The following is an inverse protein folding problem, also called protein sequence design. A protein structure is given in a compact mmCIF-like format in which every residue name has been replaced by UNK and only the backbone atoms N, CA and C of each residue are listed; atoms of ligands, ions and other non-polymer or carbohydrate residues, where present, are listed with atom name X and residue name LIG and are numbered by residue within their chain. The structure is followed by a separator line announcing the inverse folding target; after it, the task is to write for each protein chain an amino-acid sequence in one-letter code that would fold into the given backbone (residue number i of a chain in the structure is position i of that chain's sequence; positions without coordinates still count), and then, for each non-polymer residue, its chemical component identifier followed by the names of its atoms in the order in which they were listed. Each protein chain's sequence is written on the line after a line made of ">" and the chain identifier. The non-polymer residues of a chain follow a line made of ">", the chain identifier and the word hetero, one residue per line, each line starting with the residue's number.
data_IF_642869872374
#
_entry.id   IF_642869872374
#
_cell.length_a   1.000
_cell.length_b   1.000
_cell.length_c   1.000
_cell.angle_alpha   90.00
_cell.angle_beta   90.00
_cell.angle_gamma   90.00
#
_symmetry.space_group_name_H-M   'P 1'
#
loop_
_entity.id
_entity.type
_entity.pdbx_description
1 polymer ?
#
# COMPACT_ATOMS: atom_id res chain seq x y z
N UNK A 1 22.76 -22.82 -24.01
CA UNK A 1 22.13 -21.51 -24.06
C UNK A 1 22.14 -20.74 -22.76
N UNK A 2 23.39 -20.03 -22.88
CA UNK A 2 23.77 -19.28 -21.07
C UNK A 2 22.41 -18.36 -20.40
N UNK A 3 21.45 -18.80 -19.65
CA UNK A 3 20.92 -18.05 -19.43
C UNK A 3 21.77 -17.05 -18.59
N UNK A 4 21.95 -15.40 -19.16
CA UNK A 4 21.81 -14.33 -18.35
C UNK A 4 21.33 -14.32 -16.97
N UNK A 5 21.76 -14.65 -15.96
CA UNK A 5 21.52 -14.01 -14.57
C UNK A 5 21.97 -12.84 -14.51
N UNK A 6 21.14 -12.26 -14.92
CA UNK A 6 21.35 -10.80 -14.00
C UNK A 6 21.80 -10.81 -12.89
N UNK A 7 22.84 -10.27 -11.78
CA UNK A 7 23.52 -10.23 -10.87
C UNK A 7 22.89 -8.92 -11.01
N UNK A 8 21.60 -8.82 -10.44
CA UNK A 8 21.11 -7.96 -9.65
C UNK A 8 21.98 -8.24 -7.89
N UNK A 9 22.82 -6.93 -7.76
CA UNK A 9 23.07 -7.48 -5.84
C UNK A 9 21.82 -7.01 -5.48
N UNK A 10 20.82 -8.09 -5.19
CA UNK A 10 19.91 -8.56 -4.36
C UNK A 10 20.40 -7.88 -2.72
N UNK A 11 20.10 -7.41 -2.10
CA UNK A 11 20.48 -7.42 -0.56
C UNK A 11 20.48 -8.85 -0.16
N UNK A 12 21.58 -9.00 0.72
CA UNK A 12 21.99 -10.39 1.09
C UNK A 12 21.19 -10.54 2.00
N UNK A 13 20.08 -10.29 2.21
CA UNK A 13 18.77 -10.58 2.94
C UNK A 13 17.72 -11.17 1.77
N UNK A 14 17.58 -10.93 0.78
CA UNK A 14 16.37 -10.49 -0.26
C UNK A 14 16.92 -12.84 -0.78
N UNK A 15 18.13 -13.19 -1.08
CA UNK A 15 18.96 -14.05 -1.70
C UNK A 15 17.98 -15.41 -0.61
N UNK A 16 17.51 -15.33 0.81
CA UNK A 16 16.82 -16.32 1.36
C UNK A 16 15.60 -16.55 1.08
N UNK A 17 14.96 -15.39 0.50
CA UNK A 17 13.02 -15.54 0.81
C UNK A 17 12.61 -16.04 -0.87
N UNK A 18 12.02 -17.14 -0.38
CA UNK A 18 11.85 -18.38 -1.61
C UNK A 18 9.94 -17.72 -2.42
N UNK A 19 10.15 -16.18 -2.31
CA UNK A 19 8.74 -15.80 -2.89
C UNK A 19 9.14 -15.58 -4.60
N UNK A 20 7.57 -15.68 -5.21
CA UNK A 20 7.61 -15.58 -6.38
C UNK A 20 7.02 -14.11 -6.88
N UNK A 21 6.63 -13.56 -5.95
CA UNK A 21 6.34 -11.85 -5.80
C UNK A 21 7.33 -11.03 -5.77
N UNK A 22 7.74 -10.39 -6.83
CA UNK A 22 9.03 -8.95 -6.41
C UNK A 22 8.48 -8.22 -5.00
N UNK A 23 7.48 -7.55 -5.49
CA UNK A 23 7.43 -6.69 -4.59
C UNK A 23 6.99 -7.11 -2.97
N UNK A 24 6.45 -7.81 -2.95
CA UNK A 24 6.36 -8.88 -1.52
C UNK A 24 7.50 -8.95 -1.05
N UNK A 25 8.50 -9.52 -1.91
CA UNK A 25 9.82 -9.63 -1.53
C UNK A 25 10.89 -8.81 -1.05
N UNK A 26 10.66 -7.33 -1.78
CA UNK A 26 11.42 -6.16 -1.75
C UNK A 26 10.64 -5.63 -0.40
N UNK A 27 9.61 -5.41 -0.21
CA UNK A 27 8.86 -5.48 0.86
C UNK A 27 9.36 -5.85 2.70
N UNK A 28 9.61 -7.14 2.50
CA UNK A 28 9.78 -7.75 3.57
C UNK A 28 11.31 -7.95 4.01
N UNK A 29 12.09 -7.30 2.89
CA UNK A 29 13.80 -7.38 3.17
C UNK A 29 14.25 -5.98 3.86
N UNK A 30 13.44 -4.86 3.35
CA UNK A 30 13.73 -3.54 3.50
C UNK A 30 12.61 -2.99 4.79
N UNK A 31 13.78 -2.90 5.68
CA UNK A 31 12.93 -1.96 7.24
C UNK A 31 12.46 -1.23 7.29
N UNK A 32 12.84 0.42 6.50
CA UNK A 32 11.78 1.31 6.06
C UNK A 32 10.08 0.61 5.79
N UNK A 33 9.67 -0.18 4.90
CA UNK A 33 8.48 -0.43 4.97
C UNK A 33 7.94 -1.20 5.85
N UNK A 34 8.27 -2.09 6.53
CA UNK A 34 7.87 -3.02 7.76
C UNK A 34 7.47 -2.07 8.83
N UNK A 35 8.80 -1.40 8.99
CA UNK A 35 8.55 -0.28 10.38
C UNK A 35 7.13 0.91 10.40
N UNK A 36 7.51 1.22 9.04
CA UNK A 36 5.94 2.13 8.58
C UNK A 36 4.34 1.48 8.59
N UNK A 37 4.60 0.13 8.09
CA UNK A 37 3.75 -0.86 8.20
C UNK A 37 2.90 -0.69 9.49
N UNK A 38 3.72 -1.27 10.64
CA UNK A 38 3.69 -1.25 12.02
C UNK A 38 3.19 -0.03 12.37
N UNK A 39 3.64 1.22 12.20
CA UNK A 39 3.27 2.58 12.68
C UNK A 39 1.80 2.91 12.38
N UNK A 40 1.30 2.59 10.92
CA UNK A 40 0.07 2.38 10.54
C UNK A 40 -0.84 1.98 11.13
N UNK A 41 -0.58 0.29 11.70
CA UNK A 41 -1.42 -0.80 12.39
C UNK A 41 -1.39 -0.21 14.04
N UNK A 42 -0.33 0.34 14.63
CA UNK A 42 -0.45 1.10 15.65
C UNK A 42 -1.01 2.44 15.77
N UNK A 43 -1.22 3.30 14.73
CA UNK A 43 -1.98 4.52 14.40
C UNK A 43 -3.52 3.65 14.20
N UNK A 44 -4.26 3.32 13.51
CA UNK A 44 -5.20 2.51 13.41
C UNK A 44 -6.24 1.96 14.90
N UNK A 45 -5.13 0.98 15.31
CA UNK A 45 -5.82 0.91 16.99
C UNK A 45 -6.25 1.93 17.38
N UNK A 46 -4.72 3.21 17.79
CA UNK A 46 -4.81 3.84 18.81
C UNK A 46 -6.26 4.61 18.43
N UNK A 47 -6.23 5.11 17.38
CA UNK A 47 -7.55 5.92 16.32
C UNK A 47 -8.28 4.95 16.74
N UNK A 48 -8.69 3.64 16.43
CA UNK A 48 -10.20 3.25 16.61
C UNK A 48 -10.32 3.08 18.12
N UNK A 49 -9.61 2.97 19.00
CA UNK A 49 -9.89 2.71 20.34
C UNK A 49 -10.43 4.17 21.50
N UNK A 50 -9.64 5.47 20.65
CA UNK A 50 -9.81 7.05 21.50
C UNK A 50 -10.75 7.97 20.78
N UNK A 51 -11.13 7.04 18.96
CA UNK A 51 -11.90 8.68 19.04
C UNK A 51 -13.45 8.45 18.87
N UNK A 52 -13.84 9.07 18.62
CA UNK A 52 -15.37 8.83 19.11
C UNK A 52 -16.11 7.82 17.96
N UNK A 53 -17.22 7.04 18.05
CA UNK A 53 -17.65 6.14 17.13
C UNK A 53 -17.42 6.65 15.50
N UNK A 54 -18.30 7.59 15.78
CA UNK A 54 -18.56 8.02 13.98
C UNK A 54 -17.41 8.30 13.21
N UNK A 55 -16.53 9.01 13.78
CA UNK A 55 -14.92 9.33 13.79
C UNK A 55 -13.96 7.58 13.61
N UNK A 56 -14.37 6.63 13.88
CA UNK A 56 -13.02 5.95 14.61
C UNK A 56 -12.54 4.96 12.79
N UNK A 57 -14.17 4.79 12.41
CA UNK A 57 -13.92 4.33 11.18
C UNK A 57 -13.22 4.86 10.00
N UNK A 58 -13.58 6.19 9.92
CA UNK A 58 -13.45 7.00 9.01
C UNK A 58 -12.08 7.06 8.94
N UNK A 59 -11.23 7.66 9.59
CA UNK A 59 -9.79 7.66 10.37
C UNK A 59 -9.25 6.97 10.22
N UNK A 60 -9.88 5.40 10.76
CA UNK A 60 -8.81 4.28 10.95
C UNK A 60 -8.36 4.16 8.89
N UNK A 61 -9.70 4.31 8.43
CA UNK A 61 -9.17 4.06 6.75
C UNK A 61 -8.57 4.90 6.04
N UNK A 62 -8.83 6.47 6.86
CA UNK A 62 -7.81 7.20 5.84
C UNK A 62 -6.49 7.04 6.76
N UNK A 63 -5.87 6.27 7.88
CA UNK A 63 -4.56 6.42 8.03
C UNK A 63 -4.00 5.16 7.42
N UNK A 64 -5.27 3.74 7.06
CA UNK A 64 -4.65 2.66 6.07
C UNK A 64 -3.84 3.30 4.91
N UNK A 65 -3.81 4.37 4.31
CA UNK A 65 -3.73 5.08 3.20
C UNK A 65 -2.21 5.93 3.23
N UNK A 66 -1.82 5.90 4.24
CA UNK A 66 -0.53 6.90 4.33
C UNK A 66 0.85 5.84 4.39
N UNK A 67 0.92 4.62 3.79
CA UNK A 67 2.30 3.99 3.65
C UNK A 67 2.93 4.44 2.50
N UNK A 68 3.67 6.09 2.35
CA UNK A 68 3.77 6.34 1.17
C UNK A 68 4.87 5.48 0.69
N UNK A 69 6.08 5.18 1.49
CA UNK A 69 6.90 3.83 0.93
C UNK A 69 6.54 2.94 0.32
N UNK A 70 5.62 2.31 0.41
CA UNK A 70 4.62 1.22 -0.34
C UNK A 70 3.77 1.66 -1.50
N UNK A 71 3.35 2.66 -1.15
CA UNK A 71 2.04 3.12 -2.17
C UNK A 71 2.82 4.27 -3.57
N UNK A 72 4.07 4.58 -3.63
CA UNK A 72 5.06 5.10 -3.97
C UNK A 72 6.18 4.46 -4.77
N UNK A 73 5.94 2.91 -4.34
CA UNK A 73 7.57 2.34 -4.54
C UNK A 73 7.35 1.89 -6.03
N UNK A 74 6.50 1.94 -7.05
CA UNK A 74 6.96 1.96 -8.32
C UNK A 74 7.73 2.99 -8.62
N UNK A 75 7.33 4.25 -8.74
CA UNK A 75 7.42 5.66 -9.11
C UNK A 75 8.58 6.32 -7.97
N UNK A 76 8.71 5.60 -7.14
CA UNK A 76 10.13 5.58 -6.14
C UNK A 76 11.26 5.24 -6.30
N UNK A 77 11.38 3.82 -6.84
CA UNK A 77 12.40 2.90 -7.05
C UNK A 77 13.19 3.21 -8.39
N UNK A 78 14.61 3.73 -8.50
CA UNK A 78 14.81 3.65 -9.80
C UNK A 78 15.38 2.53 -10.53
N UNK A 79 15.68 1.52 -9.65
CA UNK A 79 15.81 0.38 -9.90
C UNK A 79 14.67 -0.13 -10.70
N UNK A 80 13.34 -0.02 -9.94
CA UNK A 80 12.29 -1.20 -10.23
C UNK A 80 11.94 -0.12 -11.72
N UNK A 81 12.33 1.29 -12.10
CA UNK A 81 12.11 1.49 -13.02
C UNK A 81 12.65 1.49 -14.03
N UNK A 82 13.60 0.60 -14.23
CA UNK A 82 15.07 0.52 -14.98
C UNK A 82 14.87 -1.31 -15.45
N UNK A 83 13.95 -1.98 -14.57
CA UNK A 83 13.92 -3.36 -14.48
C UNK A 83 13.01 -3.18 -15.42
N UNK A 84 11.86 -2.57 -15.17
CA UNK A 84 10.33 -2.02 -16.16
C UNK A 84 10.83 -1.78 -17.09
N UNK A 85 12.08 -1.28 -17.81
CA UNK A 85 11.55 -1.16 -19.14
C UNK A 85 12.44 -2.19 -20.09
N UNK A 86 13.60 -3.08 -19.34
CA UNK A 86 13.91 -4.21 -19.79
C UNK A 86 13.44 -5.28 -19.26
N UNK A 87 12.41 -5.62 -18.53
CA UNK A 87 11.64 -6.70 -18.27
C UNK A 87 10.82 -7.19 -19.06
N UNK A 88 10.61 -8.32 -20.01
CA UNK A 88 9.60 -8.41 -20.88
C UNK A 88 8.01 -8.63 -20.31
N UNK A 89 7.82 -8.30 -20.34
CA UNK A 89 5.95 -8.37 -19.38
C UNK A 89 5.60 -9.75 -19.62
N UNK A 90 5.85 -10.48 -20.93
CA UNK A 90 5.67 -12.49 -21.44
C UNK A 90 6.08 -13.23 -19.79
N UNK A 91 7.08 -12.76 -19.41
CA UNK A 91 7.92 -13.45 -18.36
C UNK A 91 7.21 -13.23 -17.37
N UNK A 92 6.98 -11.39 -16.79
CA UNK A 92 6.95 -10.95 -15.56
C UNK A 92 6.26 -9.97 -15.51
N UNK A 93 5.04 -9.50 -15.08
CA UNK A 93 4.54 -8.46 -15.43
C UNK A 93 4.31 -7.72 -13.40
N UNK A 94 5.04 -6.45 -13.78
CA UNK A 94 5.35 -5.37 -12.17
C UNK A 94 4.16 -4.95 -11.62
N UNK A 95 3.44 -4.47 -12.57
CA UNK A 95 2.22 -3.99 -12.41
C UNK A 95 1.36 -5.29 -11.70
N UNK A 96 1.03 -6.38 -12.24
CA UNK A 96 0.55 -7.50 -11.28
C UNK A 96 0.82 -7.81 -10.05
N UNK A 97 2.21 -7.75 -9.72
CA UNK A 97 3.07 -8.13 -8.51
C UNK A 97 2.58 -6.93 -7.46
N UNK A 98 2.62 -5.37 -8.09
CA UNK A 98 2.44 -4.35 -7.35
C UNK A 98 0.75 -4.32 -6.98
N UNK A 99 -0.07 -4.33 -7.93
CA UNK A 99 -1.50 -4.68 -7.34
C UNK A 99 -1.90 -5.40 -6.72
N UNK A 100 -0.92 -6.68 -6.93
CA UNK A 100 -1.03 -8.06 -5.59
C UNK A 100 -0.74 -7.46 -4.39
N UNK A 101 0.41 -6.86 -3.89
CA UNK A 101 1.15 -6.43 -2.76
C UNK A 101 0.01 -5.85 -1.89
N UNK A 102 -0.25 -4.20 -2.96
CA UNK A 102 -1.03 -3.17 -2.12
C UNK A 102 -2.38 -4.01 -1.70
N UNK A 103 -2.82 -5.06 -2.63
CA UNK A 103 -3.91 -5.85 -2.27
C UNK A 103 -3.85 -6.45 -1.17
N UNK A 104 -3.27 -7.51 -0.90
CA UNK A 104 -2.76 -7.78 0.71
C UNK A 104 -2.63 -6.87 1.27
N UNK A 105 -1.97 -5.93 1.55
CA UNK A 105 -1.97 -4.73 2.27
C UNK A 105 -2.99 -4.16 2.89
N UNK A 106 -4.01 -3.63 1.84
CA UNK A 106 -4.82 -3.37 1.63
C UNK A 106 -6.21 -4.16 2.84
N UNK A 107 -6.58 -5.49 2.55
CA UNK A 107 -6.87 -6.85 2.99
C UNK A 107 -7.00 -6.71 4.20
N UNK A 108 -5.20 -6.72 4.60
CA UNK A 108 -4.84 -6.59 5.96
C UNK A 108 -5.27 -5.75 6.95
N UNK A 109 -5.15 -4.44 6.27
CA UNK A 109 -5.41 -3.21 6.66
C UNK A 109 -7.10 -3.25 7.36
N UNK A 110 -7.86 -3.78 6.03
CA UNK A 110 -9.90 -3.61 6.53
C UNK A 110 -10.01 -4.80 7.24
N UNK A 111 -9.24 -5.97 7.14
CA UNK A 111 -9.42 -7.18 8.25
C UNK A 111 -9.11 -6.60 10.02
N UNK A 112 -7.74 -5.90 10.11
CA UNK A 112 -7.86 -5.74 11.10
C UNK A 112 -8.87 -4.19 11.36
N UNK A 113 -9.18 -3.10 10.80
CA UNK A 113 -10.52 -2.78 10.99
C UNK A 113 -11.32 -3.38 11.55
N UNK A 114 -11.98 -3.97 10.78
CA UNK A 114 -13.24 -5.28 11.24
C UNK A 114 -13.11 -5.92 12.20
N UNK A 115 -11.72 -6.21 12.67
CA UNK A 115 -11.76 -6.90 14.27
C UNK A 115 -11.68 -5.85 15.11
N UNK A 116 -11.55 -5.13 15.02
CA UNK A 116 -10.80 -3.91 16.29
C UNK A 116 -12.69 -3.18 16.24
N UNK A 117 -13.68 -3.54 15.52
CA UNK A 117 -14.86 -3.22 15.35
C UNK A 117 -15.94 -3.78 14.96
N UNK A 118 -15.47 -5.53 15.82
CA UNK A 118 -16.37 -6.60 15.75
C UNK A 118 -17.69 -6.36 16.27
N UNK A 119 -17.80 -6.27 16.95
CA UNK A 119 -18.70 -5.38 17.93
C UNK A 119 -19.77 -5.17 17.53
N UNK A 120 -19.39 -4.50 16.22
CA UNK A 120 -20.82 -3.52 15.35
C UNK A 120 -20.82 -4.09 13.80
N UNK A 121 -20.06 -5.00 13.88
CA UNK A 121 -19.55 -5.57 12.61
C UNK A 121 -21.35 -5.96 12.14
N UNK A 122 -21.41 -5.73 11.01
CA UNK A 122 -22.73 -5.73 10.48
C UNK A 122 -22.58 -6.10 8.95
N UNK A 123 -23.88 -6.94 7.66
CA UNK A 123 -23.54 -7.83 6.63
C UNK A 123 -23.04 -6.01 5.79
N UNK A 124 -23.36 -5.18 6.15
CA UNK A 124 -23.14 -3.67 5.44
C UNK A 124 -22.14 -3.42 5.68
N UNK A 125 -21.38 -3.24 7.01
CA UNK A 125 -19.96 -3.31 7.48
C UNK A 125 -19.14 -3.59 6.53
N UNK A 126 -19.49 -4.74 6.57
CA UNK A 126 -18.61 -5.69 5.54
C UNK A 126 -18.40 -5.22 4.07
N UNK A 127 -19.13 -5.18 3.59
CA UNK A 127 -19.57 -4.72 2.20
C UNK A 127 -19.06 -3.48 2.39
N UNK A 128 -19.68 -2.25 2.65
CA UNK A 128 -18.50 -0.90 2.77
C UNK A 128 -17.09 -1.53 2.80
N UNK A 129 -16.59 -2.06 3.70
CA UNK A 129 -14.88 -2.23 3.77
C UNK A 129 -14.30 -3.05 2.40
N UNK A 130 -15.20 -3.40 1.75
CA UNK A 130 -14.67 -4.19 0.93
C UNK A 130 -14.86 -3.37 -0.20
N UNK A 131 -15.89 -2.38 -0.29
CA UNK A 131 -15.77 -1.53 -1.49
C UNK A 131 -14.92 -0.66 -1.03
N UNK A 132 -14.57 -0.21 0.19
CA UNK A 132 -13.19 1.08 0.41
C UNK A 132 -11.83 0.12 -0.01
N UNK A 133 -11.54 -1.10 0.10
CA UNK A 133 -10.86 -2.00 -0.04
C UNK A 133 -10.64 -1.77 -1.18
N UNK A 134 -11.68 -2.18 -2.86
CA UNK A 134 -11.72 -2.03 -4.17
C UNK A 134 -11.35 -0.59 -4.40
N UNK A 135 -11.85 0.67 -3.77
CA UNK A 135 -11.21 1.84 -4.67
C UNK A 135 -9.87 1.98 -3.87
N UNK A 136 -9.52 1.80 -2.70
CA UNK A 136 -8.08 1.92 -2.29
C UNK A 136 -6.61 1.42 -3.18
N UNK A 137 -6.82 -0.01 -3.84
CA UNK A 137 -6.13 -0.66 -4.51
C UNK A 137 -6.45 -0.04 -5.51
N UNK A 138 -7.58 0.36 -6.64
CA UNK A 138 -7.72 0.95 -7.99
C UNK A 138 -6.87 2.64 -7.62
N UNK A 139 -7.15 2.99 -6.73
CA UNK A 139 -6.33 4.41 -7.06
C UNK A 139 -5.26 4.61 -6.59
N UNK A 140 -5.00 3.99 -5.87
CA UNK A 140 -3.60 3.51 -5.30
C UNK A 140 -2.40 3.33 -6.67
N UNK A 141 -3.41 2.10 -7.70
CA UNK A 141 -2.69 1.84 -8.62
C UNK A 141 -2.50 2.96 -9.81
N UNK A 142 -3.81 3.94 -9.80
CA UNK A 142 -4.19 4.72 -10.71
C UNK A 142 -2.90 6.03 -10.75
N UNK A 143 -3.20 6.12 -9.00
CA UNK A 143 -2.24 7.31 -8.51
C UNK A 143 -0.74 7.44 -8.98
N UNK A 144 -0.41 5.70 -9.21
CA UNK A 144 1.12 6.27 -9.13
C UNK A 144 1.62 5.45 -11.24
N UNK A 145 0.42 5.18 -11.59
CA UNK A 145 0.33 4.94 -13.26
C UNK A 145 0.23 6.95 -14.00
N UNK A 146 -0.47 7.25 -13.03
CA UNK A 146 -0.78 8.63 -14.02
C UNK A 146 -0.17 9.81 -13.66
N UNK A 147 0.14 9.51 -12.32
CA UNK A 147 1.22 10.87 -11.43
C UNK A 147 2.29 10.63 -10.41
N UNK A 148 3.05 9.82 -11.12
CA UNK A 148 4.11 8.83 -10.55
C UNK A 148 5.10 9.95 -10.18
N UNK A 149 5.77 9.83 -8.71
CA UNK A 149 6.61 10.81 -8.30
C UNK A 149 8.30 10.43 -8.83
N UNK A 150 8.29 11.85 -9.46
CA UNK A 150 9.82 11.73 -10.63
C UNK A 150 10.56 13.14 -10.03
N UNK A 151 12.06 12.96 -10.58
CA UNK A 151 12.73 14.10 -10.43
C UNK A 151 13.09 14.22 -8.47
N UNK A 152 12.80 13.48 -8.00
CA UNK A 152 13.17 13.41 -6.53
C UNK A 152 14.96 13.22 -6.72
N UNK A 153 15.31 14.41 -5.75
CA UNK A 153 16.84 14.22 -5.06
C UNK A 153 17.07 13.46 -3.76
N UNK A 154 16.17 13.36 -3.11
CA UNK A 154 15.98 13.46 -2.02
C UNK A 154 14.96 12.05 -1.36
N UNK A 155 15.02 11.44 -0.70
CA UNK A 155 14.25 10.83 0.45
C UNK A 155 13.21 11.61 0.72
N UNK A 156 13.27 12.74 1.51
CA UNK A 156 12.34 13.68 2.09
C UNK A 156 11.79 14.52 1.09
N UNK A 157 11.91 14.63 -0.23
CA UNK A 157 11.24 15.20 -1.24
C UNK A 157 10.04 14.41 -2.03
N UNK A 158 10.07 12.84 -1.44
CA UNK A 158 9.19 11.85 -1.43
C UNK A 158 7.96 12.06 -0.38
N UNK A 159 8.90 12.42 0.61
CA UNK A 159 7.99 12.65 2.15
C UNK A 159 6.96 13.89 1.76
N UNK A 160 7.51 14.87 1.22
CA UNK A 160 6.97 16.09 0.90
C UNK A 160 5.95 16.51 -0.27
N UNK A 161 5.81 15.52 -0.80
CA UNK A 161 4.88 15.56 -2.38
C UNK A 161 3.77 14.88 -2.07
N UNK A 162 2.66 16.29 -2.41
CA UNK A 162 1.11 16.16 -1.76
C UNK A 162 0.35 14.93 -2.25
N UNK A 163 1.07 14.31 -3.66
CA UNK A 163 0.51 13.58 -4.14
C UNK A 163 0.49 12.14 -3.26
N UNK A 164 1.13 11.96 -1.91
CA UNK A 164 0.68 11.20 -1.26
C UNK A 164 -0.56 10.60 -0.05
N UNK A 165 -1.17 12.24 -0.67
CA UNK A 165 -2.36 12.43 0.28
C UNK A 165 -3.38 12.17 -0.14
N UNK A 166 -3.43 12.33 -1.48
CA UNK A 166 -5.00 12.95 -2.42
C UNK A 166 -5.86 11.00 -2.05
N UNK A 167 -4.85 9.69 -1.50
CA UNK A 167 -5.94 8.95 -1.46
C UNK A 167 -6.38 9.17 -0.47
N UNK A 168 -5.71 9.20 0.84
CA UNK A 168 -6.21 9.50 2.18
C UNK A 168 -7.09 10.17 2.35
N UNK A 169 -7.73 11.41 1.57
CA UNK A 169 -8.41 12.59 1.35
C UNK A 169 -9.95 11.98 0.89
N UNK A 170 -9.27 11.22 -0.30
CA UNK A 170 -10.36 10.51 -0.67
C UNK A 170 -11.52 9.68 0.35
N UNK A 171 -10.87 8.52 0.68
CA UNK A 171 -11.04 7.11 1.59
C UNK A 171 -11.73 8.21 2.43
N UNK A 172 -11.05 8.73 3.50
CA UNK A 172 -11.62 9.31 4.46
C UNK A 172 -13.53 10.03 3.71
N UNK A 173 -13.44 10.75 3.13
CA UNK A 173 -14.60 11.13 2.72
C UNK A 173 -15.47 10.42 2.10
N UNK A 174 -15.22 8.78 1.69
CA UNK A 174 -15.65 7.99 1.25
C UNK A 174 -16.60 7.21 2.66
N UNK A 175 -15.68 6.90 3.08
CA UNK A 175 -15.41 6.01 4.54
C UNK A 175 -16.48 6.74 5.75
N UNK A 176 -16.27 8.13 5.60
CA UNK A 176 -17.18 9.11 6.30
C UNK A 176 -18.78 9.22 5.59
N UNK A 177 -18.57 9.05 4.57
CA UNK A 177 -19.95 8.85 4.11
C UNK A 177 -21.24 7.82 4.40
N UNK A 178 -20.54 6.30 4.59
CA UNK A 178 -20.82 5.23 4.56
C UNK A 178 -21.41 5.88 6.05
N UNK A 179 -20.78 5.70 6.68
CA UNK A 179 -21.01 5.98 8.08
C UNK A 179 -22.39 6.38 8.64
N UNK A 180 -22.76 7.55 7.91
CA UNK A 180 -24.13 8.39 8.07
C UNK A 180 -25.08 7.89 6.89
N UNK A 181 -25.00 7.09 6.14
CA UNK A 181 -25.94 6.48 5.48
C UNK A 181 -26.49 5.20 5.96
#
# INVERSE_FOLDING_TARGET
>A
MKVAYFRIDIPKRLSKITLNNYFLKFFLAENVYIINTIGIVIMIIVITLLSPRKLSIPLSCAVGTINTPLLTIFSTEDELKNIAKFLPTKFRSLNKDYIFLIGVYFCLIQCLIMVLNFNVSTVKFVVELFIITTLEVFLSYLLEKKFPITNKKTIMEVWKNPRKYILTVIIFFVAFVFEYI
#
